data_IF_823994101850
#
_entry.id   IF_823994101850
#
_cell.length_a   1.000
_cell.length_b   1.000
_cell.length_c   1.000
_cell.angle_alpha   90.00
_cell.angle_beta   90.00
_cell.angle_gamma   90.00
#
_symmetry.space_group_name_H-M   'P 1'
#
loop_
_entity.id
_entity.type
_entity.pdbx_description
1 polymer ?
#
# COMPACT_ATOMS: atom_id res chain seq x y z
N UNK A 1 24.77 -15.29 6.80
CA UNK A 1 24.32 -14.51 6.12
C UNK A 1 23.21 -13.77 7.13
N UNK A 2 22.78 -12.92 6.90
CA UNK A 2 21.54 -12.33 7.83
C UNK A 2 20.42 -12.41 6.97
N UNK A 3 19.48 -13.68 7.53
CA UNK A 3 18.06 -13.40 7.15
C UNK A 3 17.12 -12.60 7.13
N UNK A 4 17.52 -11.24 7.98
CA UNK A 4 17.03 -10.20 7.64
C UNK A 4 16.79 -9.41 6.33
N UNK A 5 17.59 -9.94 5.10
CA UNK A 5 17.25 -9.17 3.54
C UNK A 5 16.45 -10.06 2.87
N UNK A 6 16.62 -11.56 2.92
CA UNK A 6 15.69 -12.84 2.31
C UNK A 6 14.40 -13.14 3.35
N UNK A 7 14.50 -12.79 4.30
CA UNK A 7 13.20 -13.51 5.09
C UNK A 7 13.19 -12.99 6.53
N UNK A 8 12.59 -11.71 6.64
CA UNK A 8 12.44 -11.04 7.59
C UNK A 8 11.59 -11.41 8.36
N UNK A 9 11.72 -11.97 9.46
CA UNK A 9 10.85 -12.27 10.48
C UNK A 9 9.44 -11.60 10.43
N UNK A 10 9.52 -10.16 10.32
CA UNK A 10 7.95 -9.49 10.45
C UNK A 10 7.26 -10.32 8.88
N UNK A 11 7.62 -10.31 8.05
CA UNK A 11 7.32 -10.73 6.50
C UNK A 11 6.86 -12.40 6.50
N UNK A 12 6.94 -13.26 7.43
CA UNK A 12 6.95 -14.64 7.44
C UNK A 12 6.62 -15.04 8.39
N UNK A 13 6.32 -14.77 9.42
CA UNK A 13 5.22 -15.18 10.20
C UNK A 13 4.22 -14.77 10.70
N UNK A 14 3.64 -14.98 9.04
CA UNK A 14 1.63 -14.77 9.29
C UNK A 14 1.63 -16.63 9.16
N UNK A 15 0.01 -17.04 9.89
CA UNK A 15 -0.03 -18.07 10.34
C UNK A 15 -0.46 -19.28 9.03
N UNK A 16 -0.73 -18.43 7.43
CA UNK A 16 -0.60 -19.14 6.47
C UNK A 16 0.76 -19.66 5.92
N UNK A 17 1.69 -19.40 6.96
CA UNK A 17 3.23 -19.98 6.40
C UNK A 17 3.77 -19.12 4.94
N UNK A 18 2.68 -17.89 4.49
CA UNK A 18 3.36 -17.72 2.83
C UNK A 18 4.59 -16.43 3.87
N UNK A 19 5.32 -15.72 2.32
CA UNK A 19 5.52 -14.44 2.53
C UNK A 19 4.72 -13.40 2.31
N UNK A 20 4.68 -12.31 3.00
CA UNK A 20 4.56 -11.11 2.35
C UNK A 20 4.80 -10.86 1.26
N UNK A 21 5.63 -10.86 0.46
CA UNK A 21 5.86 -10.86 -1.06
C UNK A 21 5.62 -11.58 -1.95
N UNK A 22 4.86 -12.60 -1.94
CA UNK A 22 4.26 -13.81 -2.72
C UNK A 22 3.25 -13.26 -3.28
N UNK A 23 2.27 -12.63 -2.11
CA UNK A 23 1.25 -11.83 -2.42
C UNK A 23 1.68 -10.79 -3.27
N UNK A 24 2.71 -9.86 -2.62
CA UNK A 24 2.34 -8.16 -2.95
C UNK A 24 3.26 -7.98 -4.43
N UNK A 25 3.46 -8.77 -4.93
CA UNK A 25 4.42 -8.51 -6.03
C UNK A 25 3.57 -8.88 -7.54
N UNK A 26 2.37 -9.21 -7.13
CA UNK A 26 1.00 -9.52 -8.17
C UNK A 26 0.27 -8.25 -7.87
N UNK A 27 0.69 -6.92 -7.04
CA UNK A 27 -0.28 -5.80 -6.81
C UNK A 27 0.71 -4.67 -7.48
N UNK A 28 0.41 -3.95 -7.68
CA UNK A 28 0.36 -2.45 -8.31
C UNK A 28 1.27 -1.69 -7.03
N UNK A 29 2.08 -0.60 -7.26
CA UNK A 29 2.38 -0.61 -5.99
C UNK A 29 1.69 0.22 -4.77
N UNK A 30 0.45 0.65 -5.06
CA UNK A 30 -0.21 1.25 -3.73
C UNK A 30 -0.71 0.44 -3.23
N UNK A 31 -1.42 -0.73 -3.54
CA UNK A 31 -2.61 -1.66 -3.29
C UNK A 31 -1.08 -2.93 -2.18
N UNK A 32 -0.09 -2.82 -2.92
CA UNK A 32 1.30 -4.06 -2.61
C UNK A 32 1.77 -3.31 -1.06
N UNK A 33 1.65 -2.02 -1.61
CA UNK A 33 2.29 -1.30 -0.15
C UNK A 33 1.00 -0.99 1.14
N UNK A 34 -0.07 -0.97 0.80
CA UNK A 34 -0.82 -1.19 1.43
C UNK A 34 -1.21 -2.37 2.40
N UNK A 35 -1.21 -4.17 2.26
CA UNK A 35 -1.03 -4.84 2.30
C UNK A 35 0.20 -5.48 2.68
N UNK A 36 1.23 -5.16 2.50
CA UNK A 36 2.17 -4.79 3.44
C UNK A 36 2.51 -4.24 4.94
N UNK A 37 1.81 -3.68 4.57
CA UNK A 37 1.64 -2.51 6.62
C UNK A 37 0.67 -3.49 7.17
N UNK A 38 -0.71 -4.04 6.34
CA UNK A 38 -1.50 -4.86 6.64
C UNK A 38 -0.68 -5.85 7.68
N UNK A 39 0.42 -6.27 6.76
CA UNK A 39 0.51 -7.85 7.30
C UNK A 39 1.35 -7.51 8.15
N UNK A 40 2.02 -6.72 8.22
CA UNK A 40 3.21 -6.24 9.25
C UNK A 40 2.75 -5.54 10.52
N UNK A 41 1.66 -4.87 10.72
CA UNK A 41 1.14 -4.20 11.72
C UNK A 41 0.78 -5.46 13.28
N UNK A 42 1.86 -4.45 14.31
CA UNK A 42 1.90 -5.30 15.02
C UNK A 42 2.80 -6.30 15.49
N UNK A 43 3.78 -6.60 14.32
CA UNK A 43 4.76 -7.72 14.26
C UNK A 43 5.69 -6.82 14.55
N UNK A 44 6.17 -5.51 13.96
CA UNK A 44 7.35 -4.31 14.29
C UNK A 44 6.73 -2.89 14.05
N UNK A 45 7.23 -2.60 15.35
CA UNK A 45 7.30 -1.45 15.84
C UNK A 45 5.65 -0.88 16.28
N UNK A 46 5.47 0.61 16.26
CA UNK A 46 3.83 0.46 16.23
C UNK A 46 2.67 0.43 15.52
N UNK A 47 1.94 -0.48 15.71
CA UNK A 47 0.96 -1.14 14.67
C UNK A 47 -0.09 0.11 14.27
N UNK A 48 -0.44 1.29 15.64
CA UNK A 48 -1.03 2.75 15.02
C UNK A 48 -0.30 3.41 13.71
N UNK A 49 0.61 3.33 13.43
CA UNK A 49 1.75 3.83 12.11
C UNK A 49 1.34 3.04 11.18
N UNK A 50 1.54 1.93 11.02
CA UNK A 50 1.54 0.87 9.64
C UNK A 50 -0.17 0.95 9.51
N UNK A 51 -1.09 1.05 10.23
CA UNK A 51 -2.49 0.91 9.66
C UNK A 51 -2.50 2.10 9.47
N UNK A 52 -2.16 3.55 9.59
CA UNK A 52 -1.79 4.76 8.99
C UNK A 52 -1.58 4.74 7.59
N UNK A 53 -0.41 4.07 7.38
CA UNK A 53 0.30 4.10 6.37
C UNK A 53 -0.51 3.24 5.47
N UNK A 54 -0.77 2.15 5.38
CA UNK A 54 -2.29 1.63 5.09
C UNK A 54 -3.24 2.08 4.44
N UNK A 55 -3.23 3.33 4.92
CA UNK A 55 -4.39 4.13 4.73
C UNK A 55 -4.10 4.84 3.92
N UNK A 56 -2.67 5.68 4.14
CA UNK A 56 -2.43 6.19 3.02
C UNK A 56 -2.34 5.88 1.79
N UNK A 57 -1.95 4.59 1.58
CA UNK A 57 -1.78 4.00 0.14
C UNK A 57 -3.00 3.65 -0.44
N UNK A 58 -3.60 3.12 0.23
CA UNK A 58 -5.29 2.98 -0.20
C UNK A 58 -5.68 4.15 -0.68
N UNK A 59 -5.87 5.19 0.16
CA UNK A 59 -6.61 6.84 -0.56
C UNK A 59 -5.60 7.26 -1.96
N UNK A 60 -4.39 7.04 -2.00
CA UNK A 60 -3.76 7.58 -3.26
C UNK A 60 -4.02 5.97 -4.41
N UNK A 61 -4.21 5.23 -4.59
CA UNK A 61 -4.89 4.10 -5.09
C UNK A 61 -6.22 4.62 -5.69
N UNK A 62 -7.09 5.18 -4.99
CA UNK A 62 -8.53 5.61 -4.83
C UNK A 62 -8.71 6.88 -5.68
N UNK A 63 -7.68 8.22 -5.36
CA UNK A 63 -7.54 8.93 -6.18
C UNK A 63 -6.79 8.58 -7.75
N UNK A 64 -5.28 7.80 -7.47
CA UNK A 64 -5.65 7.60 -8.90
C UNK A 64 -6.47 6.81 -9.80
N UNK A 65 -7.63 6.20 -9.60
CA UNK A 65 -9.07 5.36 -10.08
C UNK A 65 -9.73 6.17 -10.34
N UNK A 66 -10.18 7.42 -9.64
CA UNK A 66 -11.36 8.47 -9.55
C UNK A 66 -10.59 9.56 -10.82
N UNK A 67 -9.06 9.98 -10.23
CA UNK A 67 -8.58 10.81 -11.74
C UNK A 67 -8.48 9.69 -13.39
N UNK A 68 -8.51 8.65 -13.54
CA UNK A 68 -8.47 7.88 -14.63
C UNK A 68 -10.27 7.84 -15.11
N UNK A 69 -10.87 7.95 -14.35
CA UNK A 69 -12.58 8.16 -14.81
C UNK A 69 -12.80 9.06 -15.13
N UNK A 70 -12.07 10.25 -14.61
CA UNK A 70 -12.57 11.45 -15.53
C UNK A 70 -12.13 12.01 -16.80
N UNK A 71 -12.24 11.86 -17.83
CA UNK A 71 -11.72 12.18 -19.26
C UNK A 71 -11.41 13.40 -18.66
N UNK A 72 -10.20 13.73 -19.80
CA UNK A 72 -9.59 15.23 -20.12
C UNK A 72 -10.41 16.48 -21.05
N UNK A 73 -11.31 16.75 -20.71
CA UNK A 73 -12.38 17.13 -21.40
C UNK A 73 -13.14 18.21 -20.62
N UNK A 74 -12.49 18.71 -19.62
CA UNK A 74 -13.28 19.34 -18.46
C UNK A 74 -11.99 20.49 -17.56
N UNK A 75 -11.31 20.72 -18.23
CA UNK A 75 -10.82 22.23 -17.51
C UNK A 75 -10.98 23.34 -18.87
N UNK A 76 -12.15 23.76 -18.57
CA UNK A 76 -12.55 25.23 -19.13
C UNK A 76 -13.84 25.79 -17.73
N UNK A 77 -13.32 26.86 -17.32
CA UNK A 77 -13.87 28.04 -16.57
C UNK A 77 -13.54 27.86 -14.93
N UNK A 78 -12.77 29.06 -13.91
CA UNK A 78 -13.20 30.43 -14.52
C UNK A 78 -11.54 31.60 -14.33
N UNK A 79 -11.35 31.80 -15.39
CA UNK A 79 -11.33 33.39 -15.19
C UNK A 79 -12.49 33.46 -15.41
N UNK A 80 -12.51 35.11 -15.04
CA UNK A 80 -13.12 35.75 -14.32
C UNK A 80 -13.56 36.03 -12.84
N UNK A 81 -13.53 36.59 -12.03
CA UNK A 81 -13.48 38.30 -12.29
C UNK A 81 -12.43 38.15 -11.06
#
# INVERSE_FOLDING_TARGET
MSETINHPAHYTSHPSGLECITITQHMNFCIGNAVKYLWRAGLKGDALEDLKKARWYIQREIDRLQDAEIPATKQEKGSIE
#
